data_IF_049914547794
#
_entry.id   IF_049914547794
#
_cell.length_a   1.000
_cell.length_b   1.000
_cell.length_c   1.000
_cell.angle_alpha   90.00
_cell.angle_beta   90.00
_cell.angle_gamma   90.00
#
_symmetry.space_group_name_H-M   'P 1'
#
loop_
_entity.id
_entity.type
_entity.pdbx_description
1 polymer ?
#
# COMPACT_ATOMS: atom_id res chain seq x y z
N UNK A 1 20.60 -11.86 17.92
CA UNK A 1 19.28 -11.98 19.03
C UNK A 1 18.41 -12.22 18.31
N UNK A 2 17.80 -11.29 18.08
CA UNK A 2 16.68 -11.29 17.62
C UNK A 2 15.81 -12.25 16.40
N UNK A 3 16.89 -12.21 15.41
CA UNK A 3 16.74 -13.99 14.55
C UNK A 3 16.71 -15.07 15.33
N UNK A 4 17.46 -15.39 16.77
CA UNK A 4 17.45 -16.37 17.31
C UNK A 4 16.12 -16.93 18.30
N UNK A 5 16.03 -15.06 18.59
CA UNK A 5 14.61 -15.24 19.26
C UNK A 5 13.01 -15.62 18.87
N UNK A 6 13.16 -15.03 17.45
CA UNK A 6 12.22 -15.20 16.49
C UNK A 6 12.57 -17.16 16.11
N UNK A 7 13.14 -17.34 15.89
CA UNK A 7 13.04 -18.47 15.73
C UNK A 7 12.63 -19.87 16.28
N UNK A 8 12.91 -19.29 17.54
CA UNK A 8 13.02 -20.09 19.02
C UNK A 8 11.23 -20.25 19.38
N UNK A 9 10.59 -18.37 19.36
CA UNK A 9 9.30 -18.56 20.03
C UNK A 9 8.39 -18.96 18.53
N UNK A 10 9.02 -19.15 17.40
CA UNK A 10 8.06 -19.50 16.26
C UNK A 10 8.17 -21.13 16.15
N UNK A 11 9.35 -21.74 16.63
CA UNK A 11 9.38 -23.19 16.97
C UNK A 11 8.02 -23.85 18.09
N UNK A 12 8.28 -23.00 19.62
CA UNK A 12 7.80 -23.09 20.66
C UNK A 12 6.28 -22.78 20.14
N UNK A 13 5.60 -22.10 19.22
CA UNK A 13 4.38 -21.95 18.89
C UNK A 13 3.93 -22.76 17.76
N UNK A 14 4.56 -23.60 17.68
CA UNK A 14 4.80 -25.12 16.22
C UNK A 14 4.28 -24.00 14.85
N UNK A 15 4.49 -22.80 15.00
CA UNK A 15 4.80 -22.30 13.21
C UNK A 15 5.73 -22.75 12.18
N UNK A 16 7.21 -23.35 13.21
CA UNK A 16 7.98 -23.92 12.62
C UNK A 16 7.68 -25.47 12.82
N UNK A 17 8.27 -26.54 11.81
CA UNK A 17 7.95 -27.94 12.24
C UNK A 17 8.80 -28.24 11.47
N UNK A 18 9.50 -29.87 11.54
CA UNK A 18 10.23 -30.37 10.73
C UNK A 18 9.37 -30.83 9.25
N UNK A 19 10.21 -30.93 8.68
CA UNK A 19 9.77 -32.11 7.45
C UNK A 19 10.11 -33.49 7.38
N UNK A 20 9.43 -34.11 6.65
CA UNK A 20 9.62 -35.52 6.56
C UNK A 20 11.71 -35.74 6.64
N UNK A 21 12.07 -35.12 5.79
CA UNK A 21 13.58 -34.50 5.55
C UNK A 21 14.35 -34.79 6.81
N UNK A 22 12.99 -34.20 7.79
CA UNK A 22 13.89 -33.45 9.40
C UNK A 22 14.68 -32.12 9.49
N UNK A 23 13.85 -31.40 7.89
CA UNK A 23 14.61 -30.29 7.88
C UNK A 23 13.26 -29.28 9.12
N UNK A 24 13.76 -27.84 9.06
CA UNK A 24 12.91 -26.87 9.54
C UNK A 24 12.36 -26.03 8.38
N UNK A 25 10.91 -26.35 8.22
CA UNK A 25 10.15 -25.54 7.33
C UNK A 25 8.71 -24.68 7.92
N UNK A 26 8.37 -23.65 7.76
CA UNK A 26 7.14 -23.27 7.74
C UNK A 26 5.71 -23.91 7.51
N UNK A 27 5.46 -23.88 9.53
CA UNK A 27 3.98 -24.35 9.23
C UNK A 27 3.02 -23.73 8.20
N UNK A 28 2.43 -24.25 7.67
CA UNK A 28 1.46 -23.30 6.02
C UNK A 28 0.10 -22.14 7.43
N UNK A 29 0.59 -22.44 8.49
CA UNK A 29 -0.92 -21.64 9.32
C UNK A 29 0.27 -20.13 9.91
N UNK A 30 2.03 -20.44 9.68
CA UNK A 30 2.56 -19.26 10.29
C UNK A 30 1.83 -17.97 9.34
N UNK A 31 2.03 -17.11 10.39
CA UNK A 31 1.53 -15.72 10.32
C UNK A 31 2.86 -15.02 10.53
N UNK A 32 3.35 -14.58 9.39
CA UNK A 32 4.28 -13.36 9.48
C UNK A 32 4.52 -12.33 10.19
N UNK A 33 3.15 -11.78 10.26
CA UNK A 33 2.32 -10.66 10.65
C UNK A 33 1.85 -11.17 12.77
N UNK A 34 2.50 -12.10 13.25
CA UNK A 34 2.49 -12.51 14.75
C UNK A 34 3.48 -12.53 15.16
N UNK A 35 3.84 -11.44 15.98
CA UNK A 35 5.62 -11.52 16.58
C UNK A 35 5.21 -12.74 17.91
N UNK A 36 6.31 -13.52 17.71
CA UNK A 36 6.66 -14.49 19.16
C UNK A 36 6.78 -13.62 20.24
N UNK A 37 5.86 -14.07 21.45
CA UNK A 37 5.39 -12.95 22.84
C UNK A 37 6.64 -12.62 23.30
N UNK A 38 7.78 -13.57 22.99
CA UNK A 38 9.19 -13.16 23.93
C UNK A 38 10.06 -11.69 22.76
N UNK A 39 10.22 -11.40 21.16
CA UNK A 39 10.25 -10.80 20.46
C UNK A 39 9.71 -9.82 20.63
N UNK A 40 8.24 -10.19 20.33
CA UNK A 40 7.44 -8.78 21.18
C UNK A 40 7.64 -7.78 22.50
N UNK A 41 7.36 -8.54 23.75
CA UNK A 41 8.01 -8.28 24.47
C UNK A 41 9.28 -7.42 24.66
N UNK A 42 10.73 -7.80 24.21
CA UNK A 42 11.52 -6.95 24.12
C UNK A 42 11.78 -5.63 23.65
N UNK A 43 10.62 -5.60 22.05
CA UNK A 43 10.39 -4.05 21.31
C UNK A 43 9.70 -3.47 22.34
N UNK A 44 8.37 -4.16 22.64
CA UNK A 44 7.63 -3.20 23.86
C UNK A 44 8.28 -2.21 24.50
N UNK A 45 9.18 -3.69 25.11
CA UNK A 45 10.19 -2.78 26.78
C UNK A 45 11.18 -1.58 25.86
N UNK A 46 11.93 -1.82 25.00
CA UNK A 46 12.89 -0.72 24.43
C UNK A 46 11.91 0.43 23.56
N UNK A 47 10.61 0.09 23.33
CA UNK A 47 9.75 1.30 22.63
C UNK A 47 9.34 2.11 24.16
N UNK A 48 8.61 1.26 24.99
CA UNK A 48 8.13 1.95 26.24
C UNK A 48 9.05 3.16 26.80
N UNK A 49 10.91 2.41 26.78
CA UNK A 49 11.87 3.62 27.31
C UNK A 49 11.68 4.85 26.30
N UNK A 50 11.24 5.11 25.25
CA UNK A 50 11.76 6.71 25.25
C UNK A 50 10.34 7.52 25.45
N UNK A 51 10.56 8.79 25.09
CA UNK A 51 10.19 9.54 25.79
C UNK A 51 8.34 9.30 24.86
N UNK A 52 7.40 9.72 25.29
CA UNK A 52 5.70 9.43 24.44
C UNK A 52 6.23 10.28 23.33
N UNK A 53 6.56 11.99 22.73
CA UNK A 53 6.55 12.08 21.89
C UNK A 53 7.63 12.06 20.68
N UNK A 54 8.32 10.93 21.00
CA UNK A 54 9.14 10.20 20.21
C UNK A 54 8.69 8.59 19.49
N UNK A 55 7.81 7.92 20.67
CA UNK A 55 6.72 6.78 20.04
C UNK A 55 5.93 7.54 19.64
N UNK A 56 4.97 9.05 19.50
CA UNK A 56 4.09 9.31 18.65
C UNK A 56 4.95 9.34 17.10
N UNK A 57 6.13 10.15 17.32
CA UNK A 57 6.46 10.09 15.30
C UNK A 57 6.82 8.49 15.23
N UNK A 58 7.57 7.58 15.73
CA UNK A 58 7.61 6.59 15.13
C UNK A 58 6.07 5.58 14.92
N UNK A 59 5.11 5.80 16.05
CA UNK A 59 4.03 5.56 15.14
C UNK A 59 3.26 5.78 14.07
N UNK A 60 3.31 7.32 14.15
CA UNK A 60 2.91 7.74 12.80
C UNK A 60 3.85 7.29 11.63
N UNK A 61 5.27 7.44 11.77
CA UNK A 61 6.25 6.38 10.62
C UNK A 61 5.62 5.37 10.42
N UNK A 62 5.32 4.73 10.80
CA UNK A 62 4.79 3.02 11.26
C UNK A 62 3.74 3.14 10.24
N UNK A 63 3.19 4.16 10.01
CA UNK A 63 1.52 4.08 8.79
C UNK A 63 1.99 4.16 7.56
N UNK A 64 3.41 5.59 7.23
CA UNK A 64 3.78 5.69 6.30
C UNK A 64 4.35 4.52 5.79
N UNK A 65 5.25 3.75 6.54
CA UNK A 65 5.72 2.35 5.75
C UNK A 65 7.13 2.27 6.16
N UNK A 66 7.97 1.11 6.05
CA UNK A 66 8.89 0.62 6.16
C UNK A 66 9.87 1.82 5.67
N UNK A 67 10.02 2.28 4.89
CA UNK A 67 10.50 4.07 4.59
C UNK A 67 9.62 5.21 4.28
N UNK A 68 9.84 6.48 5.14
CA UNK A 68 9.43 6.92 5.33
C UNK A 68 10.05 9.04 4.92
N UNK A 69 9.22 9.15 4.90
CA UNK A 69 9.91 11.08 4.85
C UNK A 69 9.32 11.83 6.10
N UNK A 70 10.60 13.04 6.13
CA UNK A 70 10.52 13.18 7.80
C UNK A 70 9.73 14.47 8.08
N UNK A 71 9.47 15.01 6.53
CA UNK A 71 8.27 16.17 6.49
C UNK A 71 7.49 16.16 5.94
N UNK A 72 6.73 14.49 5.76
CA UNK A 72 5.42 13.86 5.94
C UNK A 72 4.90 13.90 7.44
N UNK A 73 5.64 13.12 7.78
CA UNK A 73 5.33 12.54 9.23
C UNK A 73 5.27 13.86 10.30
N UNK A 74 6.54 15.12 10.08
CA UNK A 74 6.17 16.26 10.83
C UNK A 74 5.03 16.97 10.85
N UNK A 75 4.42 17.31 9.04
CA UNK A 75 3.43 17.69 8.84
C UNK A 75 2.00 16.99 9.66
N UNK A 76 2.01 15.99 9.55
CA UNK A 76 0.91 14.89 10.00
C UNK A 76 0.58 15.19 11.38
N UNK A 77 2.05 15.63 12.37
CA UNK A 77 2.22 15.48 13.54
C UNK A 77 1.51 16.82 14.00
N UNK A 78 1.53 17.92 12.96
CA UNK A 78 1.80 19.11 13.49
C UNK A 78 2.79 19.87 14.13
N UNK A 79 4.29 19.29 13.61
CA UNK A 79 5.36 19.53 14.37
C UNK A 79 6.19 20.40 13.17
N UNK A 80 7.21 21.10 14.14
CA UNK A 80 8.41 21.83 13.37
C UNK A 80 9.31 20.64 12.26
N UNK A 81 9.67 20.76 11.10
CA UNK A 81 10.07 20.03 10.51
C UNK A 81 11.61 19.46 10.40
N UNK A 82 12.16 20.89 11.29
CA UNK A 82 13.33 21.22 11.82
C UNK A 82 13.55 20.29 12.51
N UNK A 83 12.65 20.21 13.76
CA UNK A 83 12.84 19.53 15.18
C UNK A 83 12.53 18.09 14.52
N UNK A 84 11.65 17.57 13.80
CA UNK A 84 11.02 16.33 13.61
C UNK A 84 12.51 15.88 12.65
N UNK A 85 13.33 16.18 12.11
CA UNK A 85 14.57 16.06 11.76
C UNK A 85 15.70 15.50 12.28
N UNK A 86 15.78 16.64 13.26
CA UNK A 86 16.66 16.57 14.60
C UNK A 86 16.31 15.06 15.31
N UNK A 87 15.42 14.91 15.70
CA UNK A 87 14.82 13.98 16.24
C UNK A 87 15.20 12.74 16.14
N UNK A 88 14.82 12.72 14.71
CA UNK A 88 14.78 11.60 13.93
C UNK A 88 16.40 10.94 13.78
N UNK A 89 17.12 12.18 12.98
CA UNK A 89 18.74 11.79 12.58
C UNK A 89 19.67 11.40 14.18
N UNK A 90 19.27 12.44 15.53
CA UNK A 90 19.95 12.27 16.38
C UNK A 90 19.35 11.09 17.12
N UNK A 91 18.65 11.39 17.66
CA UNK A 91 17.62 10.49 18.99
C UNK A 91 17.36 9.01 18.60
N UNK A 92 16.54 9.30 16.81
CA UNK A 92 16.23 7.62 17.01
C UNK A 92 16.76 7.40 16.09
N UNK A 93 17.62 7.51 15.12
CA UNK A 93 19.16 7.24 14.30
C UNK A 93 20.14 6.74 15.57
N UNK A 94 20.90 7.59 15.36
CA UNK A 94 22.34 7.39 16.51
C UNK A 94 21.99 6.57 17.36
N UNK A 95 21.39 7.04 18.48
CA UNK A 95 21.30 7.04 20.23
C UNK A 95 20.40 5.70 20.35
N UNK A 96 19.15 5.81 19.48
CA UNK A 96 17.99 4.50 19.93
C UNK A 96 18.22 3.96 18.91
N UNK A 97 18.99 3.72 17.97
CA UNK A 97 18.89 2.43 16.34
C UNK A 97 17.80 2.02 15.99
N UNK A 98 16.51 2.05 16.41
CA UNK A 98 15.51 2.19 15.59
C UNK A 98 15.24 2.12 14.27
N UNK A 99 15.83 3.49 14.02
CA UNK A 99 15.47 3.78 12.52
C UNK A 99 17.22 4.03 11.63
N UNK A 100 17.20 4.63 10.28
CA UNK A 100 18.45 5.05 9.92
C UNK A 100 17.99 6.00 8.50
N UNK A 101 19.11 7.13 8.66
CA UNK A 101 19.19 7.74 7.43
C UNK A 101 19.19 7.16 6.13
N UNK A 102 17.99 7.45 4.98
CA UNK A 102 18.85 6.98 3.97
C UNK A 102 19.05 7.93 3.05
N UNK A 103 19.09 9.44 3.31
CA UNK A 103 19.28 10.05 2.24
C UNK A 103 18.37 11.53 1.98
N UNK A 104 18.73 12.42 1.46
CA UNK A 104 17.52 12.83 1.15
C UNK A 104 17.10 13.51 -0.76
N UNK A 105 15.56 13.89 -1.26
CA UNK A 105 15.27 13.60 -2.25
C UNK A 105 14.58 14.86 -2.93
N UNK A 106 14.86 15.62 -4.39
CA UNK A 106 14.15 16.92 -3.70
C UNK A 106 12.91 16.08 -4.81
N UNK A 107 11.68 16.65 -4.53
CA UNK A 107 10.74 16.40 -5.02
C UNK A 107 9.74 17.56 -5.01
N UNK A 108 9.68 17.99 -6.72
CA UNK A 108 9.19 19.44 -6.62
C UNK A 108 9.96 20.70 -6.36
N UNK A 109 9.43 21.51 -5.55
CA UNK A 109 9.94 22.81 -4.62
C UNK A 109 10.30 22.27 -3.38
N UNK A 110 9.87 20.73 -2.57
CA UNK A 110 9.82 19.92 -1.30
C UNK A 110 11.12 18.99 -1.42
N UNK A 111 12.15 19.41 -0.56
CA UNK A 111 13.41 18.51 -0.01
C UNK A 111 12.62 17.71 1.12
N UNK A 112 12.50 16.04 0.49
CA UNK A 112 12.10 14.86 1.57
C UNK A 112 13.41 14.22 1.55
N UNK A 113 13.27 13.83 3.58
CA UNK A 113 14.38 13.57 3.76
C UNK A 113 13.58 11.95 4.40
N UNK A 114 14.45 10.78 3.62
CA UNK A 114 14.20 9.84 3.87
C UNK A 114 14.71 8.98 4.83
N UNK A 115 14.09 8.29 5.67
CA UNK A 115 14.57 7.17 6.86
C UNK A 115 14.13 6.16 6.76
N UNK A 116 14.07 4.90 6.92
CA UNK A 116 14.11 3.80 6.92
C UNK A 116 13.96 2.79 8.59
N UNK A 117 13.40 2.57 8.76
CA UNK A 117 12.85 1.50 10.13
C UNK A 117 14.11 0.53 9.45
N UNK A 118 15.76 -0.06 10.55
CA UNK A 118 16.62 -0.62 10.79
C UNK A 118 16.00 -1.82 10.93
N UNK A 119 14.60 -2.41 11.24
CA UNK A 119 13.84 -3.94 11.45
C UNK A 119 12.43 -3.70 10.88
N UNK A 120 11.93 -4.47 10.20
CA UNK A 120 10.45 -4.03 9.89
C UNK A 120 9.93 -4.62 11.20
N UNK A 121 10.18 -5.45 12.26
CA UNK A 121 9.24 -5.85 13.25
C UNK A 121 9.00 -4.68 14.00
N UNK A 122 10.54 -3.39 14.22
CA UNK A 122 9.46 -2.09 14.38
C UNK A 122 8.67 -1.59 14.17
N UNK A 123 8.38 -1.63 12.48
CA UNK A 123 7.47 -0.90 12.13
C UNK A 123 5.96 -1.56 12.40
N UNK A 124 6.27 -3.15 12.36
CA UNK A 124 4.62 -3.82 12.42
C UNK A 124 4.39 -3.86 13.91
N UNK A 125 5.78 -3.65 15.03
CA UNK A 125 4.95 -3.79 16.28
C UNK A 125 4.07 -1.98 16.61
N UNK A 126 4.93 -1.57 15.97
CA UNK A 126 4.40 0.32 16.09
C UNK A 126 3.16 0.41 15.87
N UNK A 127 3.20 -0.09 14.39
CA UNK A 127 1.60 -0.20 13.64
C UNK A 127 0.17 -0.94 14.21
N UNK A 128 0.90 -2.30 14.77
CA UNK A 128 -0.01 -2.93 15.70
C UNK A 128 0.02 -2.50 16.74
N UNK A 129 0.39 -1.67 17.53
CA UNK A 129 -0.03 -0.62 18.53
C UNK A 129 -1.29 0.39 18.48
N UNK A 130 -1.58 1.01 17.08
CA UNK A 130 -2.61 1.98 16.88
C UNK A 130 -3.78 0.85 17.19
N UNK A 131 -4.87 1.51 16.97
CA UNK A 131 -6.36 0.84 16.83
C UNK A 131 -7.11 1.46 15.08
N UNK A 132 -7.68 0.70 14.59
CA UNK A 132 -8.05 0.62 13.11
C UNK A 132 -8.72 1.93 12.94
N UNK A 133 -9.37 2.76 13.66
CA UNK A 133 -9.53 4.17 13.21
C UNK A 133 -8.42 4.99 13.33
N UNK A 134 -7.48 5.53 14.12
CA UNK A 134 -6.65 5.91 14.61
C UNK A 134 -5.28 5.44 13.10
N UNK A 135 -5.04 4.25 12.90
CA UNK A 135 -4.50 3.90 11.21
C UNK A 135 -5.22 4.59 10.21
N UNK A 136 -6.77 4.41 10.62
CA UNK A 136 -7.38 4.68 9.03
C UNK A 136 -7.27 6.56 8.91
N UNK A 137 -7.33 7.34 9.85
CA UNK A 137 -6.94 8.57 10.18
C UNK A 137 -5.43 9.20 9.62
N UNK A 138 -4.69 8.28 9.62
CA UNK A 138 -3.50 8.46 9.69
C UNK A 138 -2.67 8.23 8.48
N UNK A 139 -3.81 6.81 7.55
CA UNK A 139 -3.54 6.85 6.50
C UNK A 139 -3.75 7.57 5.74
N UNK A 140 -4.94 8.59 5.56
CA UNK A 140 -5.56 9.31 4.84
C UNK A 140 -4.68 10.60 4.81
N UNK A 141 -4.44 11.46 5.70
CA UNK A 141 -3.47 12.43 6.01
C UNK A 141 -2.23 12.34 5.38
N UNK A 142 -1.56 10.93 5.58
CA UNK A 142 -0.19 10.82 4.79
C UNK A 142 -0.63 10.52 3.31
N UNK A 143 -1.61 10.24 2.73
CA UNK A 143 -2.25 10.10 1.17
C UNK A 143 -1.91 11.15 0.90
N UNK A 144 -2.97 12.26 1.85
CA UNK A 144 -3.35 14.10 1.15
C UNK A 144 -1.95 14.53 1.02
N UNK A 145 -0.96 14.21 2.19
CA UNK A 145 0.20 15.35 2.06
C UNK A 145 1.27 14.45 1.55
N UNK A 146 1.16 13.65 0.74
CA UNK A 146 2.04 12.92 -0.76
C UNK A 146 1.71 13.38 -1.92
N UNK A 147 0.25 13.25 -2.06
CA UNK A 147 -0.37 14.27 -3.12
C UNK A 147 0.09 15.36 -3.20
N UNK A 148 0.14 16.46 -2.18
CA UNK A 148 0.64 18.30 -1.96
C UNK A 148 2.07 18.23 -2.24
N UNK A 149 2.54 17.34 -1.71
CA UNK A 149 4.65 17.15 -1.94
C UNK A 149 4.52 17.16 -3.65
N UNK A 150 4.12 15.86 -4.01
CA UNK A 150 4.61 15.36 -5.20
C UNK A 150 3.46 15.98 -6.34
N UNK A 151 2.61 16.64 -5.73
CA UNK A 151 1.88 17.38 -6.85
C UNK A 151 1.34 16.86 -8.67
N UNK A 152 2.02 17.48 -9.71
CA UNK A 152 2.01 16.71 -10.50
C UNK A 152 2.38 15.54 -10.95
N UNK A 153 3.45 15.16 -10.06
CA UNK A 153 4.23 14.30 -10.62
C UNK A 153 3.80 12.90 -9.14
N UNK A 154 2.78 13.06 -8.56
CA UNK A 154 2.27 12.28 -7.77
C UNK A 154 1.52 10.83 -8.54
N UNK A 155 1.63 10.68 -9.69
CA UNK A 155 1.47 9.46 -10.40
C UNK A 155 2.82 8.42 -10.33
N UNK A 156 3.80 9.03 -9.62
CA UNK A 156 5.31 8.28 -9.74
C UNK A 156 4.83 7.17 -8.75
N UNK A 157 4.25 7.20 -7.88
CA UNK A 157 3.77 7.06 -6.23
C UNK A 157 2.27 6.66 -6.16
N UNK A 158 1.64 6.40 -7.67
CA UNK A 158 0.14 6.38 -7.77
C UNK A 158 0.18 4.52 -6.61
N UNK A 159 0.83 3.90 -6.96
CA UNK A 159 0.49 2.61 -6.17
C UNK A 159 0.52 2.97 -4.59
N UNK A 160 1.47 4.04 -4.30
CA UNK A 160 1.34 3.94 -2.75
C UNK A 160 -0.13 4.86 -1.99
N UNK A 161 0.40 5.71 -3.16
CA UNK A 161 -1.26 6.55 -2.77
C UNK A 161 -2.88 5.45 -2.79
N UNK A 162 -2.54 4.52 -3.91
CA UNK A 162 -3.89 3.82 -3.58
C UNK A 162 -3.98 2.96 -2.44
N UNK A 163 -2.62 2.27 -2.04
CA UNK A 163 -2.40 1.64 -0.58
C UNK A 163 -3.14 2.57 0.57
N UNK A 164 -2.65 3.51 0.82
CA UNK A 164 -3.15 4.40 1.61
C UNK A 164 -4.29 5.18 1.87
N UNK A 165 -5.19 5.42 0.98
CA UNK A 165 -6.66 5.35 0.59
C UNK A 165 -7.24 4.58 0.97
N UNK A 166 -6.96 3.57 0.40
CA UNK A 166 -7.70 2.04 0.41
C UNK A 166 -7.86 1.77 2.11
N UNK A 167 -6.40 2.06 2.95
CA UNK A 167 -6.43 1.24 4.31
C UNK A 167 -7.20 2.51 5.19
N UNK A 168 -7.51 3.97 4.24
CA UNK A 168 -7.80 4.75 5.23
C UNK A 168 -9.93 5.04 4.76
N UNK A 169 -10.16 3.18 4.11
CA UNK A 169 -11.19 3.56 3.59
C UNK A 169 -11.74 4.52 2.85
N UNK A 170 -10.85 5.38 1.96
CA UNK A 170 -11.50 6.72 1.29
C UNK A 170 -11.49 5.88 -0.29
N UNK A 171 -12.94 5.03 -0.56
CA UNK A 171 -12.91 4.30 -1.86
C UNK A 171 -12.68 5.10 -3.01
N UNK A 172 -13.11 6.43 -3.38
CA UNK A 172 -12.87 7.16 -4.34
C UNK A 172 -11.95 7.46 -4.66
N UNK A 173 -11.18 7.95 -3.44
CA UNK A 173 -9.44 8.52 -4.48
C UNK A 173 -8.67 7.26 -4.39
N UNK A 174 -9.10 5.85 -3.69
CA UNK A 174 -8.42 4.57 -3.79
C UNK A 174 -8.60 4.18 -5.03
N UNK A 175 -9.90 4.30 -5.63
CA UNK A 175 -10.19 4.02 -7.04
C UNK A 175 -9.75 4.81 -7.89
N UNK A 176 -9.41 5.82 -7.93
CA UNK A 176 -8.51 7.08 -8.69
C UNK A 176 -7.30 6.82 -8.79
N UNK A 177 -6.23 6.49 -7.86
CA UNK A 177 -4.91 5.90 -7.79
C UNK A 177 -4.73 4.89 -7.93
N UNK A 178 -5.85 3.93 -8.19
CA UNK A 178 -5.84 2.50 -8.58
C UNK A 178 -5.31 2.61 -9.83
N UNK A 179 -5.96 3.29 -10.52
CA UNK A 179 -6.65 3.26 -12.30
C UNK A 179 -5.54 3.94 -12.29
N UNK A 180 -4.49 5.03 -11.49
CA UNK A 180 -3.31 5.50 -12.30
C UNK A 180 -1.89 4.69 -12.14
N UNK A 181 -1.98 4.04 -11.32
CA UNK A 181 -0.95 2.88 -10.55
C UNK A 181 -1.20 1.31 -11.74
N UNK A 182 -2.30 1.25 -12.29
CA UNK A 182 -2.69 0.53 -13.44
C UNK A 182 -2.03 1.23 -14.41
N UNK A 183 -2.63 2.24 -14.67
CA UNK A 183 -1.71 3.14 -16.08
C UNK A 183 -0.36 2.99 -15.87
N UNK A 184 0.30 3.74 -14.98
CA UNK A 184 1.74 3.02 -14.73
C UNK A 184 2.37 1.80 -15.12
N UNK A 185 2.12 1.15 -14.33
CA UNK A 185 2.62 -0.30 -14.65
C UNK A 185 2.07 -1.01 -15.93
N UNK A 186 1.06 -1.03 -16.71
CA UNK A 186 0.91 -0.78 -17.86
C UNK A 186 1.96 -0.53 -19.24
N UNK A 187 2.09 0.62 -18.89
CA UNK A 187 2.99 1.64 -19.29
C UNK A 187 4.46 0.87 -19.60
N UNK A 188 5.03 0.48 -18.33
CA UNK A 188 6.15 -0.65 -18.54
C UNK A 188 6.29 -2.20 -18.65
N UNK A 189 5.14 -2.27 -19.27
CA UNK A 189 4.89 -3.72 -19.87
C UNK A 189 4.22 -4.47 -18.33
N UNK A 190 4.10 -4.15 -17.79
CA UNK A 190 4.06 -5.26 -16.19
C UNK A 190 2.73 -5.32 -16.32
N UNK A 191 2.37 -6.15 -17.11
CA UNK A 191 0.64 -6.41 -17.53
C UNK A 191 0.31 -7.33 -16.56
N UNK A 192 0.60 -7.99 -16.17
CA UNK A 192 -0.08 -9.18 -14.29
C UNK A 192 -0.34 -8.16 -13.51
N UNK A 193 0.53 -7.11 -13.08
CA UNK A 193 0.35 -6.03 -12.26
C UNK A 193 -0.66 -5.43 -12.19
N UNK A 194 -0.80 -4.64 -13.50
CA UNK A 194 -2.05 -3.72 -13.95
C UNK A 194 -3.41 -4.12 -14.37
N UNK A 195 -3.24 -5.49 -14.44
CA UNK A 195 -4.22 -6.20 -14.37
C UNK A 195 -5.06 -5.96 -12.84
N UNK A 196 -4.04 -6.67 -12.24
CA UNK A 196 -4.58 -7.00 -10.56
C UNK A 196 -4.94 -5.48 -9.91
N UNK A 197 -4.24 -4.17 -10.40
CA UNK A 197 -4.81 -2.84 -9.94
C UNK A 197 -5.65 -2.54 -10.87
N UNK A 198 -6.22 -2.70 -11.60
CA UNK A 198 -7.59 -2.71 -12.06
C UNK A 198 -8.49 -3.28 -12.06
N UNK A 199 -8.26 -4.61 -11.88
CA UNK A 199 -9.42 -5.51 -10.91
C UNK A 199 -9.77 -4.88 -9.71
N UNK A 200 -8.83 -4.13 -9.09
CA UNK A 200 -9.14 -4.11 -7.92
C UNK A 200 -9.99 -2.36 -7.74
N UNK A 201 -9.38 -1.72 -8.71
CA UNK A 201 -10.49 -0.19 -9.28
C UNK A 201 -11.50 -0.52 -9.28
N UNK A 202 -11.92 -1.62 -10.52
CA UNK A 202 -13.29 -1.85 -11.14
C UNK A 202 -14.02 -2.09 -10.13
N UNK A 203 -13.19 -3.08 -8.62
CA UNK A 203 -14.25 -3.56 -7.45
C UNK A 203 -14.55 -2.09 -6.71
N UNK A 204 -14.01 -1.17 -6.44
CA UNK A 204 -14.08 0.32 -5.94
C UNK A 204 -14.88 0.79 -6.22
N UNK A 205 -14.46 0.98 -7.68
CA UNK A 205 -15.65 1.63 -8.92
C UNK A 205 -16.90 1.62 -8.60
N UNK A 206 -17.36 0.43 -8.44
CA UNK A 206 -18.79 -0.59 -8.81
C UNK A 206 -19.52 -0.17 -7.16
N UNK A 207 -18.63 0.09 -6.04
CA UNK A 207 -19.52 0.38 -4.79
C UNK A 207 -19.56 2.18 -4.26
N UNK A 208 -18.85 2.84 -5.38
CA UNK A 208 -18.77 4.39 -5.07
C UNK A 208 -20.11 5.04 -5.87
N UNK A 209 -20.92 5.62 -4.88
CA UNK A 209 -22.27 5.79 -5.22
C UNK A 209 -22.13 7.52 -6.25
N UNK A 210 -20.75 7.94 -5.62
CA UNK A 210 -20.41 9.39 -6.38
C UNK A 210 -19.07 8.99 -7.29
N UNK A 211 -18.80 8.50 -8.33
CA UNK A 211 -17.44 8.58 -8.64
C UNK A 211 -17.73 10.22 -9.30
N UNK A 212 -15.85 10.45 -9.07
CA UNK A 212 -15.72 11.69 -9.80
C UNK A 212 -16.15 11.99 -11.32
N UNK A 213 -16.03 10.58 -12.11
CA UNK A 213 -15.63 10.45 -13.66
C UNK A 213 -16.67 9.55 -13.80
N UNK A 214 -18.11 10.02 -14.15
CA UNK A 214 -18.94 8.82 -14.52
C UNK A 214 -18.68 7.70 -15.55
N UNK A 215 -18.13 7.74 -16.80
CA UNK A 215 -17.20 6.97 -17.53
C UNK A 215 -15.89 6.08 -16.74
N UNK A 216 -15.85 6.55 -15.96
CA UNK A 216 -14.23 5.75 -14.86
C UNK A 216 -14.54 4.16 -14.82
N UNK A 217 -15.74 3.81 -14.47
CA UNK A 217 -16.15 2.17 -14.85
C UNK A 217 -16.06 1.34 -16.20
N UNK A 218 -16.13 2.35 -17.07
CA UNK A 218 -16.08 1.82 -18.72
C UNK A 218 -14.79 2.14 -18.79
N UNK A 219 -13.98 2.94 -18.69
CA UNK A 219 -12.71 3.37 -18.98
C UNK A 219 -11.97 2.31 -18.31
N UNK A 220 -11.79 1.67 -16.96
CA UNK A 220 -11.36 0.74 -16.48
C UNK A 220 -11.70 -0.84 -17.00
N UNK A 221 -12.67 -0.94 -17.33
CA UNK A 221 -13.07 -2.45 -17.89
C UNK A 221 -12.30 -2.49 -19.15
N UNK A 222 -11.91 -1.23 -20.26
CA UNK A 222 -11.11 -1.24 -21.60
C UNK A 222 -9.88 -1.10 -21.19
N UNK A 223 -9.05 -0.14 -19.99
CA UNK A 223 -7.78 -0.89 -19.52
C UNK A 223 -7.54 -2.16 -19.34
N UNK A 224 -8.19 -2.87 -18.84
CA UNK A 224 -7.77 -4.01 -18.30
C UNK A 224 -8.24 -4.95 -19.58
N UNK A 225 -9.22 -5.58 -19.93
CA UNK A 225 -9.31 -5.71 -21.42
C UNK A 225 -8.12 -5.79 -22.35
N UNK A 226 -7.46 -4.35 -22.53
CA UNK A 226 -6.60 -4.64 -23.42
C UNK A 226 -5.36 -5.07 -22.58
N UNK A 227 -5.26 -4.39 -21.32
CA UNK A 227 -4.06 -5.81 -20.92
C UNK A 227 -3.91 -6.61 -20.65
N UNK A 228 -4.86 -7.47 -20.82
CA UNK A 228 -5.97 -8.74 -21.26
C UNK A 228 -5.27 -9.40 -22.53
N UNK A 229 -5.72 -8.64 -23.25
CA UNK A 229 -5.57 -8.89 -24.82
C UNK A 229 -3.78 -8.80 -25.05
N UNK A 230 -3.02 -8.04 -24.31
CA UNK A 230 -1.58 -7.75 -24.63
C UNK A 230 -0.82 -8.77 -23.91
N UNK A 231 -1.38 -9.44 -22.81
CA UNK A 231 -1.12 -10.63 -22.23
C UNK A 231 -1.64 -12.08 -23.15
N UNK A 232 -1.95 -11.75 -23.97
CA UNK A 232 -2.55 -13.22 -24.77
C UNK A 232 -3.40 -13.69 -23.95
N UNK A 233 -4.61 -13.10 -22.95
CA UNK A 233 -5.39 -13.82 -22.12
C UNK A 233 -6.83 -13.29 -22.76
N UNK A 234 -7.20 -14.04 -23.97
CA UNK A 234 -8.22 -13.39 -24.75
C UNK A 234 -9.38 -13.93 -23.93
N UNK A 235 -9.39 -15.25 -23.20
CA UNK A 235 -10.87 -15.75 -22.82
C UNK A 235 -10.94 -15.07 -21.52
N UNK A 236 -10.11 -14.43 -21.14
CA UNK A 236 -10.44 -13.74 -19.82
C UNK A 236 -11.00 -12.02 -20.13
N UNK A 237 -10.37 -11.76 -21.35
CA UNK A 237 -10.62 -10.56 -22.26
C UNK A 237 -12.23 -10.27 -22.40
N UNK A 238 -12.72 -11.72 -22.84
CA UNK A 238 -14.04 -11.95 -23.60
C UNK A 238 -15.04 -12.02 -22.44
N UNK A 239 -14.35 -13.24 -21.20
CA UNK A 239 -15.33 -12.63 -19.77
C UNK A 239 -15.57 -11.71 -19.36
N UNK A 240 -14.91 -10.37 -19.35
CA UNK A 240 -14.67 -9.31 -18.71
C UNK A 240 -15.77 -8.80 -19.35
N UNK A 241 -15.43 -8.65 -20.63
CA UNK A 241 -16.38 -7.55 -21.15
C UNK A 241 -18.06 -7.97 -21.51
N UNK A 242 -18.56 -9.40 -20.98
CA UNK A 242 -19.20 -9.93 -20.50
C UNK A 242 -19.79 -9.15 -19.45
N UNK A 243 -18.85 -9.39 -18.28
CA UNK A 243 -19.03 -8.32 -17.39
C UNK A 243 -19.35 -6.87 -16.97
N UNK A 244 -18.72 -6.27 -18.33
CA UNK A 244 -18.74 -4.95 -18.25
C UNK A 244 -20.10 -4.50 -19.59
N UNK A 245 -20.47 -5.60 -19.65
CA UNK A 245 -21.80 -5.48 -20.95
C UNK A 245 -23.39 -5.51 -19.49
N UNK A 246 -23.22 -6.71 -18.24
CA UNK A 246 -23.93 -7.11 -17.67
C UNK A 246 -23.56 -5.54 -16.63
N UNK A 247 -22.79 -4.79 -16.47
CA UNK A 247 -22.81 -3.71 -15.41
C UNK A 247 -23.65 -2.61 -16.15
N UNK A 248 -23.10 -2.49 -17.47
CA UNK A 248 -23.87 -1.17 -18.25
C UNK A 248 -25.32 -1.26 -18.44
N UNK A 249 -25.60 -2.48 -18.06
CA UNK A 249 -27.10 -2.88 -18.40
C UNK A 249 -28.04 -2.34 -17.19
N UNK A 250 -27.41 -2.86 -15.87
CA UNK A 250 -27.73 -2.81 -14.35
C UNK A 250 -27.65 -1.08 -14.21
N UNK A 251 -26.81 -0.47 -14.72
CA UNK A 251 -26.65 0.80 -14.67
C UNK A 251 -27.38 2.17 -15.76
N UNK A 252 -27.69 1.04 -17.21
CA UNK A 252 -28.60 1.96 -17.95
C UNK A 252 -27.60 2.90 -18.88
N UNK A 253 -26.48 2.19 -18.81
CA UNK A 253 -25.33 2.85 -19.43
C UNK A 253 -25.23 2.69 -20.46
N UNK A 254 -25.76 2.98 -21.48
CA UNK A 254 -25.97 2.61 -22.83
C UNK A 254 -24.54 2.70 -23.99
N UNK A 255 -23.52 4.07 -23.58
CA UNK A 255 -22.40 4.34 -23.55
C UNK A 255 -21.44 2.93 -23.56
N UNK A 256 -21.43 2.54 -22.35
CA UNK A 256 -20.93 1.42 -21.81
C UNK A 256 -20.95 0.10 -22.38
N UNK A 257 -22.33 -0.29 -22.42
CA UNK A 257 -23.06 -1.07 -22.88
C UNK A 257 -22.28 -1.50 -24.41
N UNK A 258 -22.33 -0.04 -25.08
CA UNK A 258 -21.92 -0.42 -26.74
C UNK A 258 -19.94 -0.73 -26.61
N UNK A 259 -19.41 0.05 -25.89
CA UNK A 259 -18.14 -0.39 -25.48
C UNK A 259 -17.91 -1.50 -25.94
N UNK A 260 -18.60 -2.56 -24.87
CA UNK A 260 -18.60 -3.53 -24.43
C UNK A 260 -18.81 -4.90 -25.60
N UNK A 261 -19.42 -4.02 -26.32
CA UNK A 261 -20.05 -4.71 -27.73
C UNK A 261 -18.97 -4.77 -28.79
N UNK A 262 -18.33 -3.93 -29.06
CA UNK A 262 -17.08 -3.25 -30.00
C UNK A 262 -15.84 -3.83 -29.42
N UNK A 263 -15.68 -3.90 -28.19
CA UNK A 263 -14.30 -4.90 -27.89
C UNK A 263 -14.20 -6.26 -27.69
N UNK A 264 -15.38 -6.85 -27.59
CA UNK A 264 -15.80 -8.13 -27.60
C UNK A 264 -15.86 -8.57 -29.57
N UNK A 265 -16.39 -7.82 -30.24
CA UNK A 265 -16.43 -7.74 -31.71
C UNK A 265 -14.91 -7.86 -32.32
N UNK A 266 -14.09 -6.79 -31.89
CA UNK A 266 -12.80 -6.79 -32.15
C UNK A 266 -11.73 -8.41 -32.07
N UNK A 267 -11.83 -8.90 -30.29
CA UNK A 267 -11.44 -9.79 -30.02
C UNK A 267 -12.13 -11.23 -30.88
N UNK A 268 -13.14 -11.68 -31.58
CA UNK A 268 -13.82 -12.39 -32.11
C UNK A 268 -13.29 -12.58 -33.71
N UNK A 269 -12.69 -11.41 -34.44
CA UNK A 269 -12.63 -10.92 -35.42
C UNK A 269 -11.00 -11.21 -35.98
N UNK A 270 -9.46 -10.68 -34.78
CA UNK A 270 -8.49 -10.87 -34.99
C UNK A 270 -8.01 -12.59 -34.48
#
# INVERSE_FOLDING_TARGET
LFTVEMLHGLQERGDLVRNEQGEWVENPRLDWGILPARVEGLIKERIQRLPAHLQELLQIASVAGESFCAEIIAHVQGSNEREVIARLGTTLDRQQRLISVQGSQQVGSTPLSHYRFRHILFQQYLYNTLDPIQRSYLHRAIANRLVECYGSQANIIAAQLARHYTLSGDTVEACHWLAIAGEMAAAIYAHTEAAALYRRAIELCRTVEQPRDPHQLSRLYRQLGRTLELDAHYDQALTLYEEMAAAAQRRGDRAMELASLLARATIRTT
#
